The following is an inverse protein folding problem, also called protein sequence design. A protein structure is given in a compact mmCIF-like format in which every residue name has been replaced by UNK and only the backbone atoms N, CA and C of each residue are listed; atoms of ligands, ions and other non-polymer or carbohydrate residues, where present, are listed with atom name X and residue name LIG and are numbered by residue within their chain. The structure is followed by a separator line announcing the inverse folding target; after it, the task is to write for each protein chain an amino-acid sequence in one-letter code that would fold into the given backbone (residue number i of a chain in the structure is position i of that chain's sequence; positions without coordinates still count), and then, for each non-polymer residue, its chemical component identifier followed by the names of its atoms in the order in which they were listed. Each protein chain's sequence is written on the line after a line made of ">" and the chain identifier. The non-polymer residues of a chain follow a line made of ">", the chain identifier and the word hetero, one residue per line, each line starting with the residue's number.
data_IF_758601487241
#
_entry.id   IF_758601487241
#
_cell.length_a   1.000
_cell.length_b   1.000
_cell.length_c   1.000
_cell.angle_alpha   90.00
_cell.angle_beta   90.00
_cell.angle_gamma   90.00
#
_symmetry.space_group_name_H-M   'P 1'
#
loop_
_entity.id
_entity.type
_entity.pdbx_description
1 polymer ?
#
# COMPACT_ATOMS: atom_id res chain seq x y z
N UNK A 1 23.51 -16.80 19.78
CA UNK A 1 22.86 -15.50 18.01
C UNK A 1 21.24 -16.10 18.28
N UNK A 2 21.50 -17.80 17.28
CA UNK A 2 20.18 -18.58 17.01
C UNK A 2 19.15 -18.11 18.10
N UNK A 3 19.53 -18.82 19.04
CA UNK A 3 18.16 -18.83 20.55
C UNK A 3 17.88 -17.78 20.97
N UNK A 4 18.77 -16.30 21.09
CA UNK A 4 18.01 -15.21 21.26
C UNK A 4 17.31 -14.87 20.50
N UNK A 5 17.33 -14.49 18.95
CA UNK A 5 16.41 -14.29 18.01
C UNK A 5 14.79 -14.98 18.58
N UNK A 6 14.75 -16.47 18.72
CA UNK A 6 13.51 -16.94 19.29
C UNK A 6 12.99 -16.61 20.41
N UNK A 7 13.71 -16.34 21.53
CA UNK A 7 13.22 -15.48 22.45
C UNK A 7 13.10 -14.81 22.58
N UNK A 8 13.32 -13.44 21.66
CA UNK A 8 12.85 -11.81 21.60
C UNK A 8 11.79 -11.96 20.51
N UNK A 9 11.52 -13.20 20.02
CA UNK A 9 9.97 -13.02 18.48
C UNK A 9 9.13 -13.17 20.21
N UNK A 10 9.18 -14.48 20.89
CA UNK A 10 8.39 -15.12 21.78
C UNK A 10 7.82 -13.65 22.66
N UNK A 11 8.89 -13.39 23.14
CA UNK A 11 8.68 -11.76 23.90
C UNK A 11 8.15 -11.17 23.46
N UNK A 12 8.53 -10.71 22.37
CA UNK A 12 7.58 -9.67 21.33
C UNK A 12 5.95 -10.00 20.89
N UNK A 13 5.49 -11.35 20.79
CA UNK A 13 4.19 -11.88 20.38
C UNK A 13 3.60 -11.60 21.95
N UNK A 14 4.55 -11.97 23.34
CA UNK A 14 3.60 -11.93 24.41
C UNK A 14 3.47 -10.38 24.88
N UNK A 15 4.01 -9.46 24.58
CA UNK A 15 4.28 -8.20 24.91
C UNK A 15 2.92 -7.60 24.06
N UNK A 16 2.78 -7.72 22.22
CA UNK A 16 1.53 -7.52 21.92
C UNK A 16 0.25 -8.02 22.54
N UNK A 17 0.29 -9.51 22.60
CA UNK A 17 -0.85 -9.72 23.60
C UNK A 17 -1.63 -9.12 24.65
N UNK A 18 -0.07 -8.78 25.05
CA UNK A 18 -0.50 -7.59 26.93
C UNK A 18 -1.05 -6.64 26.42
N UNK A 19 -0.51 -5.81 25.57
CA UNK A 19 -1.10 -4.59 24.80
C UNK A 19 -2.17 -4.99 24.55
N UNK A 20 -2.75 -5.66 23.54
CA UNK A 20 -4.03 -6.05 23.08
C UNK A 20 -5.28 -6.17 24.06
N UNK A 21 -4.82 -6.89 25.43
CA UNK A 21 -5.43 -6.80 26.29
C UNK A 21 -5.37 -6.16 27.17
N UNK A 22 -5.09 -4.81 26.95
CA UNK A 22 -5.52 -3.56 28.07
C UNK A 22 -5.75 -2.83 27.45
N UNK A 23 -6.11 -2.57 25.69
CA UNK A 23 -6.89 -2.33 25.20
C UNK A 23 -9.08 -2.82 25.10
N UNK A 24 -9.17 -4.41 24.92
CA UNK A 24 -10.25 -5.17 24.81
C UNK A 24 -10.59 -5.84 26.03
N UNK A 25 -9.91 -5.62 27.19
CA UNK A 25 -10.09 -6.21 28.65
C UNK A 25 -10.17 -8.06 28.81
N UNK A 26 -10.36 -8.60 27.90
CA UNK A 26 -10.63 -9.63 27.17
C UNK A 26 -9.60 -10.78 28.08
N UNK A 27 -9.87 -11.27 29.05
CA UNK A 27 -9.14 -12.35 30.25
C UNK A 27 -8.65 -13.39 29.74
N UNK A 28 -8.82 -14.08 28.44
CA UNK A 28 -8.50 -14.98 28.07
C UNK A 28 -7.23 -14.87 26.87
N UNK A 29 -6.62 -13.62 26.67
CA UNK A 29 -5.56 -12.96 26.39
C UNK A 29 -4.20 -13.48 27.00
N UNK A 30 -4.60 -13.00 28.29
CA UNK A 30 -3.49 -13.04 29.28
C UNK A 30 -2.70 -14.34 29.32
N UNK A 31 -3.79 -15.13 29.68
CA UNK A 31 -3.03 -16.64 29.78
C UNK A 31 -2.54 -17.35 28.55
N UNK A 32 -3.11 -16.94 27.20
CA UNK A 32 -2.69 -17.21 25.67
C UNK A 32 -0.79 -16.45 26.13
N UNK A 33 -0.86 -15.25 26.46
CA UNK A 33 0.69 -14.65 26.79
C UNK A 33 1.36 -15.38 27.75
N UNK A 34 0.74 -15.39 28.83
CA UNK A 34 1.55 -16.29 29.92
C UNK A 34 2.16 -18.07 29.30
N UNK A 35 1.30 -18.45 28.85
CA UNK A 35 1.18 -19.70 28.02
C UNK A 35 2.39 -19.59 27.21
N UNK A 36 2.64 -18.86 25.88
CA UNK A 36 3.78 -18.44 25.45
C UNK A 36 4.91 -18.08 25.95
N UNK A 37 4.80 -17.33 26.90
CA UNK A 37 5.82 -17.00 27.30
C UNK A 37 6.63 -17.75 27.44
N UNK A 38 6.22 -18.48 29.03
CA UNK A 38 6.61 -19.67 29.79
C UNK A 38 6.80 -20.89 28.37
N UNK A 39 5.95 -21.36 27.67
CA UNK A 39 6.76 -22.41 26.69
C UNK A 39 7.74 -22.11 25.94
N UNK A 40 8.16 -20.84 25.26
CA UNK A 40 9.43 -20.33 24.46
C UNK A 40 10.59 -20.29 25.88
N UNK A 41 10.32 -19.73 26.41
CA UNK A 41 11.39 -20.34 28.09
C UNK A 41 11.77 -21.16 28.23
N UNK A 42 11.10 -22.07 28.68
CA UNK A 42 11.23 -23.72 28.80
C UNK A 42 11.71 -24.66 27.58
N UNK A 43 10.98 -24.37 26.51
CA UNK A 43 10.91 -25.37 25.49
C UNK A 43 11.64 -24.59 24.16
N UNK A 44 12.56 -24.94 23.58
CA UNK A 44 13.33 -24.04 22.38
C UNK A 44 12.91 -24.43 21.01
N UNK A 45 12.61 -25.81 21.01
CA UNK A 45 11.81 -26.58 20.01
C UNK A 45 10.35 -25.88 19.79
N UNK A 46 9.70 -25.41 20.74
CA UNK A 46 8.44 -24.44 20.37
C UNK A 46 8.69 -22.85 19.73
N UNK A 47 9.89 -22.72 20.39
CA UNK A 47 9.83 -21.52 20.58
C UNK A 47 10.34 -21.28 18.75
N UNK A 48 11.38 -22.06 18.51
CA UNK A 48 11.60 -22.18 17.03
C UNK A 48 10.14 -22.40 16.37
N UNK A 49 9.35 -23.40 16.22
CA UNK A 49 7.84 -23.42 15.55
C UNK A 49 7.10 -22.04 15.55
N UNK A 50 7.30 -21.41 16.46
CA UNK A 50 6.08 -20.33 16.71
C UNK A 50 7.09 -18.86 15.64
N UNK A 51 8.64 -19.12 16.10
CA UNK A 51 9.44 -17.88 15.40
C UNK A 51 8.88 -18.49 13.45
N UNK A 52 9.27 -19.48 13.33
CA UNK A 52 8.91 -20.04 12.01
C UNK A 52 7.92 -19.77 11.21
N UNK A 53 6.70 -19.99 11.86
CA UNK A 53 5.35 -19.36 11.84
C UNK A 53 5.21 -18.05 11.48
N UNK A 54 5.58 -17.30 12.14
CA UNK A 54 5.47 -15.90 12.35
C UNK A 54 6.54 -14.89 10.91
N UNK A 55 7.65 -15.61 10.76
CA UNK A 55 8.35 -15.59 10.07
C UNK A 55 7.54 -15.46 8.49
N UNK A 56 6.70 -16.68 8.38
CA UNK A 56 6.58 -17.02 7.20
C UNK A 56 5.14 -16.11 6.88
N UNK A 57 4.51 -15.69 8.09
CA UNK A 57 3.45 -14.90 8.38
C UNK A 57 4.13 -13.26 7.37
N UNK A 58 4.84 -12.85 8.28
CA UNK A 58 5.72 -11.74 7.58
C UNK A 58 6.05 -12.04 6.21
N UNK A 59 7.12 -13.15 6.00
CA UNK A 59 7.25 -13.06 4.59
C UNK A 59 5.92 -12.82 3.37
N UNK A 60 4.54 -13.74 3.72
CA UNK A 60 3.27 -13.03 2.85
C UNK A 60 2.84 -11.82 3.41
N UNK A 61 2.92 -11.39 4.33
CA UNK A 61 3.17 -9.75 4.30
C UNK A 61 3.54 -8.81 3.47
N UNK A 62 5.24 -9.22 3.64
CA UNK A 62 5.94 -8.40 2.45
C UNK A 62 5.45 -8.71 0.88
N UNK A 63 5.22 -9.57 0.40
CA UNK A 63 4.79 -9.86 -1.00
C UNK A 63 4.03 -8.94 -1.17
N UNK A 64 2.36 -9.00 -0.45
CA UNK A 64 2.17 -8.00 -0.29
C UNK A 64 2.17 -6.60 -0.37
N UNK A 65 3.00 -5.86 0.68
CA UNK A 65 3.68 -4.84 1.25
C UNK A 65 4.22 -4.25 -0.15
N UNK A 66 5.16 -5.38 -1.08
CA UNK A 66 5.86 -4.55 -2.04
C UNK A 66 4.78 -3.87 -3.37
N UNK A 67 3.53 -4.57 -3.33
CA UNK A 67 2.72 -4.36 -4.30
C UNK A 67 1.89 -3.02 -3.52
N UNK A 68 1.29 -2.76 -2.61
CA UNK A 68 0.94 -1.76 -1.71
C UNK A 68 1.90 -0.53 -1.69
N UNK A 69 3.39 -0.82 -2.02
CA UNK A 69 4.19 0.43 -1.50
C UNK A 69 4.26 1.11 -2.52
N UNK A 70 4.58 0.21 -4.05
CA UNK A 70 4.22 0.94 -5.49
C UNK A 70 3.00 1.43 -5.34
N UNK A 71 2.22 0.77 -4.99
CA UNK A 71 0.93 1.29 -5.58
C UNK A 71 0.88 2.54 -5.00
N UNK A 72 0.98 3.31 -3.57
CA UNK A 72 1.09 4.35 -2.45
C UNK A 72 2.05 5.66 -3.87
N UNK A 73 3.24 4.64 -3.75
CA UNK A 73 4.07 5.48 -4.58
C UNK A 73 3.33 6.31 -6.09
N UNK A 74 3.10 5.50 -6.42
CA UNK A 74 2.40 5.28 -8.16
C UNK A 74 1.14 6.67 -7.77
N UNK A 75 0.13 6.26 -6.89
CA UNK A 75 -0.78 7.21 -6.77
C UNK A 75 -0.29 8.53 -5.99
N UNK A 76 0.66 8.30 -4.96
CA UNK A 76 1.12 10.06 -4.00
C UNK A 76 1.77 10.41 -5.28
N UNK A 77 2.83 10.23 -6.32
CA UNK A 77 3.11 10.74 -7.29
C UNK A 77 2.59 11.36 -8.22
N UNK A 78 2.19 10.10 -8.96
CA UNK A 78 1.16 10.39 -9.77
C UNK A 78 -0.12 11.64 -10.18
N UNK A 79 -1.17 11.45 -8.69
CA UNK A 79 -2.22 11.87 -8.63
C UNK A 79 -1.65 13.90 -8.17
N UNK A 80 -0.57 14.01 -7.51
CA UNK A 80 -0.06 15.11 -6.78
C UNK A 80 0.12 15.64 -8.46
N UNK A 81 0.94 15.14 -9.12
CA UNK A 81 1.39 15.91 -10.49
C UNK A 81 0.04 15.93 -11.64
N UNK A 82 -0.21 14.99 -11.46
CA UNK A 82 -1.88 15.35 -12.07
C UNK A 82 -2.80 16.47 -11.44
N UNK A 83 -2.85 16.44 -10.12
CA UNK A 83 -3.68 17.85 -9.29
C UNK A 83 -2.66 18.86 -10.06
N UNK A 84 -2.07 19.26 -9.88
CA UNK A 84 -0.95 20.68 -10.30
C UNK A 84 -0.90 20.45 -11.83
N UNK A 85 -1.04 19.76 -12.63
CA UNK A 85 -1.00 20.02 -13.82
C UNK A 85 -2.77 20.59 -14.72
N UNK A 86 -3.59 19.53 -13.56
CA UNK A 86 -5.27 20.38 -13.45
C UNK A 86 -5.16 21.64 -13.51
N UNK A 87 -4.32 22.34 -12.52
CA UNK A 87 -4.71 23.58 -11.98
C UNK A 87 -3.72 24.64 -13.29
N UNK A 88 -2.66 24.08 -13.32
CA UNK A 88 -1.92 25.39 -14.37
C UNK A 88 -2.16 25.46 -15.89
N UNK A 89 -2.26 24.21 -16.60
CA UNK A 89 -2.51 24.34 -17.96
C UNK A 89 -4.29 24.24 -18.01
N UNK A 90 -4.78 24.79 -19.34
CA UNK A 90 -5.99 24.92 -19.94
C UNK A 90 -6.59 23.33 -19.99
N UNK A 91 -7.49 23.58 -20.35
CA UNK A 91 -8.37 22.08 -21.02
C UNK A 91 -7.49 21.93 -22.77
N UNK A 92 -6.47 21.58 -22.12
CA UNK A 92 -5.81 21.12 -24.01
C UNK A 92 -6.66 20.50 -24.71
N UNK A 93 -7.31 19.31 -24.37
CA UNK A 93 -8.32 18.35 -24.95
C UNK A 93 -9.76 18.44 -25.05
N UNK A 94 -9.91 19.66 -24.41
CA UNK A 94 -11.57 19.86 -24.32
C UNK A 94 -12.48 19.14 -23.94
N UNK A 95 -12.26 18.75 -22.59
CA UNK A 95 -12.61 17.56 -21.79
C UNK A 95 -14.23 18.30 -20.89
N UNK A 96 -13.91 19.28 -21.03
CA UNK A 96 -15.46 20.13 -20.06
C UNK A 96 -16.12 20.48 -20.83
N UNK A 97 -17.17 19.93 -20.93
CA UNK A 97 -18.43 20.40 -21.47
C UNK A 97 -18.69 21.73 -22.18
N UNK A 98 -18.92 21.94 -23.11
CA UNK A 98 -19.14 23.36 -23.55
C UNK A 98 -20.24 23.78 -23.46
N UNK A 99 -20.60 24.86 -23.43
CA UNK A 99 -22.18 25.19 -22.94
C UNK A 99 -22.57 25.10 -24.55
N UNK A 100 -21.99 24.92 -25.85
CA UNK A 100 -22.77 25.04 -27.09
C UNK A 100 -23.22 24.01 -27.60
N UNK A 101 -22.71 22.79 -26.72
CA UNK A 101 -23.62 21.57 -27.77
C UNK A 101 -22.60 21.20 -28.59
N UNK A 102 -21.56 22.05 -28.87
CA UNK A 102 -20.59 20.68 -29.81
C UNK A 102 -19.27 21.45 -29.35
N UNK A 103 -18.62 20.14 -29.98
CA UNK A 103 -17.23 20.44 -29.59
C UNK A 103 -16.25 20.60 -31.02
N UNK A 104 -17.34 20.75 -31.89
CA UNK A 104 -16.60 20.68 -32.97
C UNK A 104 -15.58 22.66 -33.35
N UNK A 105 -14.54 22.58 -33.80
CA UNK A 105 -13.78 23.70 -34.33
C UNK A 105 -13.88 23.88 -35.71
N UNK A 106 -14.77 25.22 -36.07
CA UNK A 106 -14.89 26.08 -37.10
C UNK A 106 -13.56 26.20 -37.81
N UNK A 107 -13.08 25.53 -38.69
CA UNK A 107 -11.77 26.29 -39.02
C UNK A 107 -12.50 26.86 -40.48
N UNK A 108 -12.43 28.45 -40.30
CA UNK A 108 -12.13 29.41 -41.76
C UNK A 108 -11.11 29.70 -41.85
N UNK A 109 -10.48 28.41 -43.27
CA UNK A 109 -8.97 29.44 -43.21
C UNK A 109 -9.17 28.72 -44.54
N UNK A 110 -8.89 29.71 -45.75
CA UNK A 110 -8.38 29.57 -46.99
C UNK A 110 -7.39 28.59 -47.31
N UNK A 111 -8.13 27.36 -48.20
CA UNK A 111 -7.08 26.28 -48.27
C UNK A 111 -5.73 26.71 -49.75
N UNK A 112 -4.84 26.13 -49.00
CA UNK A 112 -3.62 26.70 -49.58
C UNK A 112 -3.18 25.33 -50.36
N UNK A 113 -2.26 25.45 -51.30
CA UNK A 113 -1.84 24.00 -52.54
C UNK A 113 -0.60 23.52 -51.35
N UNK A 114 -0.46 23.49 -50.29
CA UNK A 114 0.53 22.96 -48.87
C UNK A 114 -0.42 22.15 -48.53
N UNK A 115 -2.16 22.35 -48.24
CA UNK A 115 -2.83 21.34 -47.51
C UNK A 115 -3.40 20.69 -48.29
N UNK A 116 -3.14 20.65 -50.01
CA UNK A 116 -3.50 19.23 -50.51
C UNK A 116 -2.96 18.19 -50.69
N UNK A 117 -1.04 18.60 -50.05
CA UNK A 117 -0.44 17.84 -50.10
C UNK A 117 0.10 17.33 -49.23
N UNK A 118 -0.18 17.47 -47.92
CA UNK A 118 -0.78 16.54 -47.00
C UNK A 118 -2.36 16.51 -46.61
N UNK A 119 -3.21 15.24 -47.17
CA UNK A 119 -4.76 15.25 -46.58
C UNK A 119 -4.88 14.67 -45.46
N UNK A 120 -4.10 13.88 -45.07
CA UNK A 120 -4.22 13.37 -43.74
C UNK A 120 -3.44 14.17 -42.58
#
# INVERSE_FOLDING_TARGET
>A
MQREKHLETCLVIASGLMIIWLIYGAKWLIWAALGISLAGAFVPALAKGIHWVWFKIAEGMGYVMSKVILSVVFFAFLSVVAFFYRIFNKDLLQLKRKKEGSYWSERDHSYTKKDLEQVW
#
